data_IF_070807164645
#
_entry.id   IF_070807164645
#
_cell.length_a   1.000
_cell.length_b   1.000
_cell.length_c   1.000
_cell.angle_alpha   90.00
_cell.angle_beta   90.00
_cell.angle_gamma   90.00
#
_symmetry.space_group_name_H-M   'P 1'
#
loop_
_entity.id
_entity.type
_entity.pdbx_description
1 polymer ?
#
# COMPACT_ATOMS: atom_id res chain seq x y z
N UNK A 1 21.73 0.12 -7.26
CA UNK A 1 21.09 -0.20 -5.67
C UNK A 1 20.78 1.19 -5.23
N UNK A 2 19.42 1.33 -5.40
CA UNK A 2 18.91 2.87 -4.60
C UNK A 2 18.47 2.34 -3.80
N UNK A 3 19.17 2.95 -2.59
CA UNK A 3 18.71 3.18 -0.89
C UNK A 3 17.61 3.94 -0.95
N UNK A 4 16.18 4.03 -0.34
CA UNK A 4 15.18 4.03 0.07
C UNK A 4 15.33 4.58 1.57
N UNK A 5 15.38 6.06 2.01
CA UNK A 5 15.42 6.16 3.53
C UNK A 5 14.27 5.93 4.31
N UNK A 6 13.36 5.11 4.89
CA UNK A 6 12.02 5.59 5.01
C UNK A 6 12.58 6.24 6.32
N UNK A 7 12.42 7.64 6.98
CA UNK A 7 12.25 8.23 8.25
C UNK A 7 10.56 8.08 9.03
N UNK A 8 10.07 7.24 9.78
CA UNK A 8 9.11 7.77 10.44
C UNK A 8 9.72 8.77 11.65
N UNK A 9 9.50 9.91 11.92
CA UNK A 9 9.78 10.64 12.86
C UNK A 9 9.19 10.41 14.46
N UNK A 10 9.73 9.25 14.86
CA UNK A 10 9.09 8.89 16.32
C UNK A 10 9.79 9.69 17.61
N UNK A 11 9.04 10.29 18.13
CA UNK A 11 9.58 11.13 19.60
C UNK A 11 9.96 9.66 20.33
N UNK A 12 11.34 9.51 20.51
CA UNK A 12 11.95 8.57 21.51
C UNK A 12 11.52 8.61 23.16
N UNK A 13 10.35 8.18 23.60
CA UNK A 13 10.74 7.95 24.58
C UNK A 13 9.59 6.35 24.62
N UNK A 14 11.53 5.75 25.61
CA UNK A 14 11.18 4.83 25.77
C UNK A 14 9.94 4.02 27.11
N UNK A 15 9.20 3.16 26.20
CA UNK A 15 8.58 2.14 27.43
C UNK A 15 8.27 0.67 26.86
N UNK A 16 9.00 -0.46 27.23
CA UNK A 16 9.60 -1.02 27.21
C UNK A 16 7.98 -1.85 27.60
N UNK A 17 7.24 -2.09 26.58
CA UNK A 17 5.74 -2.77 26.79
C UNK A 17 5.74 -4.25 25.80
N UNK A 18 5.43 -5.38 26.68
CA UNK A 18 5.53 -6.47 26.30
C UNK A 18 4.56 -6.73 24.86
N UNK A 19 5.39 -6.81 23.79
CA UNK A 19 4.71 -7.14 22.77
C UNK A 19 3.95 -8.87 22.67
N UNK A 20 2.44 -8.51 22.74
CA UNK A 20 2.01 -9.66 22.96
C UNK A 20 1.98 -10.49 21.19
N UNK A 21 2.62 -10.73 20.86
CA UNK A 21 3.26 -11.75 19.48
C UNK A 21 1.92 -12.34 19.24
N UNK A 22 0.98 -12.02 19.07
CA UNK A 22 -0.17 -13.21 18.21
C UNK A 22 -1.42 -12.23 17.77
N UNK A 23 -1.65 -11.39 17.20
CA UNK A 23 -3.20 -10.84 17.02
C UNK A 23 -3.76 -10.42 15.70
N UNK A 24 -2.73 -9.89 14.52
CA UNK A 24 -2.95 -9.46 13.28
C UNK A 24 -2.45 -9.80 12.50
N UNK A 25 -1.88 -11.20 12.10
CA UNK A 25 -1.42 -11.74 11.02
C UNK A 25 -3.06 -12.31 10.44
N UNK A 26 -3.38 -11.79 9.58
CA UNK A 26 -4.74 -12.70 9.00
C UNK A 26 -3.63 -12.92 7.80
N UNK A 27 -2.99 -13.49 7.86
CA UNK A 27 -2.71 -14.06 6.51
C UNK A 27 -3.12 -15.26 5.87
N UNK A 28 -4.31 -14.34 5.02
CA UNK A 28 -4.97 -15.31 4.40
C UNK A 28 -3.73 -16.19 3.48
N UNK A 29 -3.50 -17.17 3.35
CA UNK A 29 -2.58 -18.05 2.01
C UNK A 29 -2.87 -18.06 0.97
N UNK A 30 -3.66 -17.17 0.11
CA UNK A 30 -4.03 -17.19 -1.00
C UNK A 30 -4.66 -15.76 -1.58
N UNK A 31 -3.83 -14.59 -0.92
CA UNK A 31 -3.87 -12.88 -0.85
C UNK A 31 -2.63 -12.76 -1.49
N UNK A 32 -2.68 -12.11 -2.88
CA UNK A 32 -1.30 -11.24 -3.48
C UNK A 32 -2.19 -9.54 -3.91
N UNK A 33 -1.18 -8.97 -3.44
CA UNK A 33 -1.50 -7.86 -4.02
C UNK A 33 -0.78 -7.70 -5.47
N UNK A 34 -1.54 -7.05 -6.56
CA UNK A 34 -1.08 -7.16 -8.06
C UNK A 34 -1.68 -5.84 -8.67
N UNK A 35 -1.14 -6.03 -9.98
CA UNK A 35 -2.05 -5.13 -10.79
C UNK A 35 -2.95 -6.04 -11.99
N UNK A 36 -4.25 -5.59 -12.14
CA UNK A 36 -5.33 -6.27 -12.96
C UNK A 36 -4.37 -5.90 -14.53
N UNK A 37 -4.37 -6.77 -15.69
CA UNK A 37 -3.92 -6.61 -16.89
C UNK A 37 -5.75 -7.30 -17.35
N UNK A 38 -5.96 -6.42 -18.76
CA UNK A 38 -6.65 -7.11 -18.99
C UNK A 38 -8.21 -6.27 -19.25
N UNK A 39 -9.38 -7.42 -19.76
CA UNK A 39 -10.47 -6.43 -20.12
C UNK A 39 -11.00 -7.34 -18.95
N UNK A 40 -12.65 -6.62 -18.35
CA UNK A 40 -13.55 -7.20 -17.54
C UNK A 40 -13.99 -9.03 -17.58
N UNK A 41 -13.86 -9.29 -18.77
CA UNK A 41 -14.57 -10.71 -19.37
C UNK A 41 -12.78 -11.47 -20.04
N UNK A 42 -12.23 -10.82 -19.60
CA UNK A 42 -10.55 -11.97 -19.53
C UNK A 42 -9.44 -10.92 -19.17
N UNK A 43 -8.57 -11.05 -17.92
CA UNK A 43 -8.15 -10.04 -17.19
C UNK A 43 -7.43 -11.55 -16.62
N UNK A 44 -6.22 -11.17 -16.29
CA UNK A 44 -4.85 -11.28 -14.88
C UNK A 44 -4.82 -10.69 -14.05
N UNK A 45 -3.93 -11.36 -13.17
CA UNK A 45 -3.59 -10.42 -11.99
C UNK A 45 -2.01 -10.16 -12.28
N UNK A 46 -1.03 -9.56 -12.26
CA UNK A 46 0.51 -9.17 -12.03
C UNK A 46 0.61 -9.27 -10.84
N UNK A 47 1.18 -10.07 -10.18
CA UNK A 47 1.28 -10.08 -8.75
C UNK A 47 2.62 -9.19 -8.28
N UNK A 48 2.79 -8.79 -7.35
CA UNK A 48 4.17 -7.85 -6.75
C UNK A 48 5.06 -8.86 -6.65
N UNK A 49 5.29 -10.06 -6.31
CA UNK A 49 5.76 -11.16 -5.86
C UNK A 49 6.78 -11.84 -7.56
N UNK A 50 5.87 -11.35 -8.24
CA UNK A 50 5.94 -11.56 -9.88
C UNK A 50 5.23 -13.04 -10.34
N UNK A 51 4.37 -13.49 -9.77
CA UNK A 51 3.82 -14.39 -10.17
C UNK A 51 2.39 -13.50 -11.43
N UNK A 52 1.77 -14.57 -12.73
CA UNK A 52 1.10 -14.00 -13.19
C UNK A 52 -0.42 -15.08 -12.99
N UNK A 53 -1.64 -14.70 -12.18
CA UNK A 53 -2.24 -15.04 -11.88
C UNK A 53 -3.57 -15.10 -12.55
N UNK A 54 -3.74 -16.12 -13.69
CA UNK A 54 -4.85 -16.23 -14.97
C UNK A 54 -6.45 -16.24 -14.26
N UNK A 55 -7.24 -15.27 -14.56
CA UNK A 55 -8.38 -15.19 -13.73
C UNK A 55 -9.26 -16.31 -14.74
N UNK A 56 -9.55 -17.74 -14.50
CA UNK A 56 -10.68 -18.82 -15.34
C UNK A 56 -11.65 -18.99 -14.78
N UNK A 57 -12.01 -18.20 -13.12
CA UNK A 57 -13.50 -18.14 -12.36
C UNK A 57 -12.97 -17.26 -11.78
N UNK A 58 -14.23 -16.28 -11.53
CA UNK A 58 -14.09 -15.50 -10.55
C UNK A 58 -15.89 -15.25 -10.10
N UNK A 59 -15.91 -15.20 -8.66
CA UNK A 59 -16.75 -15.23 -7.48
C UNK A 59 -17.64 -13.48 -7.32
N UNK A 60 -16.59 -12.87 -7.38
CA UNK A 60 -17.02 -11.40 -7.16
C UNK A 60 -17.29 -10.73 -8.39
N UNK A 61 -18.08 -10.83 -9.42
CA UNK A 61 -18.78 -10.65 -10.66
C UNK A 61 -18.81 -8.88 -10.68
N UNK A 62 -18.69 -8.33 -9.16
CA UNK A 62 -19.27 -7.17 -9.32
C UNK A 62 -18.21 -5.79 -9.37
N UNK A 63 -16.85 -6.68 -8.97
CA UNK A 63 -15.73 -6.32 -8.96
C UNK A 63 -15.71 -5.27 -9.94
N UNK A 64 -15.68 -3.99 -10.31
CA UNK A 64 -15.41 -3.09 -11.57
C UNK A 64 -13.91 -3.47 -11.55
N UNK A 65 -13.95 -4.29 -12.78
CA UNK A 65 -12.20 -4.77 -13.37
C UNK A 65 -12.04 -3.55 -14.41
N UNK A 66 -11.23 -3.32 -14.31
CA UNK A 66 -10.31 -1.90 -14.91
C UNK A 66 -9.12 -2.36 -15.48
N UNK A 67 -8.23 -2.34 -16.26
CA UNK A 67 -7.07 -2.42 -16.58
C UNK A 67 -5.94 -1.24 -16.00
N UNK A 68 -4.90 -1.86 -15.64
CA UNK A 68 -3.90 -0.77 -14.59
C UNK A 68 -4.34 -1.21 -13.19
N UNK A 69 -5.81 -1.59 -12.51
CA UNK A 69 -5.85 -0.86 -11.67
C UNK A 69 -5.60 -2.28 -9.96
N UNK A 70 -4.36 -1.19 -9.13
CA UNK A 70 -3.89 -1.85 -8.33
C UNK A 70 -4.81 -2.60 -7.07
N UNK A 71 -4.91 -4.26 -7.07
CA UNK A 71 -6.10 -4.73 -6.12
C UNK A 71 -4.66 -5.37 -5.18
N UNK A 72 -6.02 -5.76 -3.99
CA UNK A 72 -5.46 -6.97 -3.56
C UNK A 72 -6.83 -8.40 -3.56
N UNK A 73 -6.44 -9.52 -4.13
CA UNK A 73 -7.15 -10.10 -4.88
C UNK A 73 -6.96 -11.49 -3.74
N UNK A 74 -7.97 -12.14 -2.69
CA UNK A 74 -7.93 -13.37 -2.34
C UNK A 74 -9.06 -14.55 -3.40
N UNK A 75 -7.61 -15.36 -3.39
CA UNK A 75 -8.37 -16.39 -4.52
C UNK A 75 -7.70 -18.15 -3.87
N UNK A 76 -8.31 -19.00 -5.02
CA UNK A 76 -8.06 -20.39 -5.12
C UNK A 76 -7.20 -20.46 -6.35
N UNK A 77 -6.01 -21.23 -6.17
CA UNK A 77 -5.51 -21.69 -7.32
C UNK A 77 -6.21 -23.35 -7.52
N UNK A 78 -5.90 -23.21 -8.92
CA UNK A 78 -6.32 -24.22 -9.91
C UNK A 78 -5.36 -25.13 -10.62
N UNK A 79 -4.70 -24.52 -11.13
CA UNK A 79 -3.75 -25.16 -11.59
C UNK A 79 -2.38 -24.55 -12.06
N UNK A 80 -1.42 -25.31 -12.19
CA UNK A 80 0.08 -24.34 -12.00
C UNK A 80 0.16 -24.71 -13.56
N UNK A 81 0.23 -23.06 -14.35
CA UNK A 81 0.58 -23.39 -15.91
C UNK A 81 1.87 -23.06 -16.70
N UNK A 82 2.84 -22.45 -15.45
CA UNK A 82 3.80 -22.51 -15.87
C UNK A 82 4.62 -22.47 -14.69
N UNK A 83 6.08 -21.74 -14.40
CA UNK A 83 7.21 -21.60 -13.11
C UNK A 83 5.99 -20.32 -12.27
N UNK A 84 5.91 -19.17 -12.85
CA UNK A 84 5.23 -18.03 -12.21
C UNK A 84 3.73 -17.81 -12.60
N UNK A 85 3.25 -18.78 -12.95
CA UNK A 85 1.89 -18.79 -14.01
C UNK A 85 1.31 -19.74 -13.48
N UNK A 86 -0.30 -19.29 -12.81
CA UNK A 86 -1.44 -20.19 -12.41
C UNK A 86 -2.52 -19.67 -12.70
N UNK A 87 -3.44 -20.25 -13.22
CA UNK A 87 -5.00 -20.81 -13.15
C UNK A 87 -5.76 -20.38 -11.89
N UNK A 88 -6.41 -19.49 -11.55
CA UNK A 88 -6.93 -18.56 -10.11
C UNK A 88 -8.57 -18.58 -10.53
N UNK A 89 -9.56 -19.14 -9.60
CA UNK A 89 -10.16 -18.89 -9.41
C UNK A 89 -10.25 -17.87 -8.54
N UNK A 90 -10.78 -16.04 -8.61
CA UNK A 90 -10.61 -14.94 -7.82
C UNK A 90 -12.29 -15.37 -6.39
N UNK A 91 -11.80 -15.31 -5.60
CA UNK A 91 -12.90 -15.12 -4.70
C UNK A 91 -13.31 -14.39 -3.74
N UNK A 92 -12.52 -13.02 -4.12
CA UNK A 92 -12.69 -11.42 -3.43
C UNK A 92 -11.76 -10.69 -4.09
N UNK A 93 -12.40 -9.41 -4.72
CA UNK A 93 -11.16 -8.17 -4.79
C UNK A 93 -11.29 -7.14 -3.77
N UNK A 94 -10.47 -6.33 -3.76
CA UNK A 94 -10.87 -5.31 -2.73
C UNK A 94 -9.23 -3.86 -4.02
N UNK A 95 -10.55 -2.93 -4.35
CA UNK A 95 -9.63 -2.16 -4.54
C UNK A 95 -8.55 -1.25 -4.10
N UNK A 96 -6.81 -1.28 -4.31
CA UNK A 96 -5.89 -0.53 -3.07
C UNK A 96 -6.01 0.78 -3.99
N UNK A 97 -5.98 1.76 -2.73
CA UNK A 97 -5.44 2.47 -2.45
C UNK A 97 -3.87 3.10 -3.21
N UNK A 98 -4.54 3.66 -4.07
CA UNK A 98 -2.84 3.72 -4.91
C UNK A 98 -2.50 5.19 -5.26
N UNK A 99 -1.50 6.01 -4.95
CA UNK A 99 -1.58 7.50 -4.85
C UNK A 99 -0.07 7.81 -5.89
N UNK A 100 0.44 8.57 -6.39
CA UNK A 100 1.54 9.01 -7.00
C UNK A 100 2.40 10.00 -5.74
N UNK A 101 3.50 9.99 -5.38
CA UNK A 101 4.19 10.72 -4.43
C UNK A 101 4.56 11.90 -4.44
N UNK A 102 4.16 12.95 -3.40
CA UNK A 102 4.19 14.47 -3.65
C UNK A 102 5.88 15.26 -3.70
N UNK A 103 6.18 16.00 -4.41
CA UNK A 103 7.36 16.58 -3.81
C UNK A 103 7.53 17.66 -3.41
N UNK A 104 8.28 18.28 -2.36
CA UNK A 104 8.27 19.40 -1.54
C UNK A 104 8.75 20.40 -2.02
N UNK A 105 9.13 20.30 -2.91
CA UNK A 105 10.11 21.52 -3.74
C UNK A 105 8.60 22.19 -4.64
N UNK A 106 7.84 21.21 -4.97
CA UNK A 106 6.77 21.48 -5.41
C UNK A 106 5.72 22.22 -4.64
N UNK A 107 5.40 21.84 -3.86
CA UNK A 107 4.56 22.71 -2.70
C UNK A 107 4.83 23.91 -1.90
N UNK A 108 3.87 24.42 -2.22
CA UNK A 108 3.92 25.99 -0.99
C UNK A 108 4.41 25.43 0.70
N UNK A 109 4.59 26.30 1.66
CA UNK A 109 4.67 25.99 3.19
C UNK A 109 3.62 25.28 3.38
N UNK A 110 2.22 26.65 3.46
CA UNK A 110 0.64 25.87 4.17
C UNK A 110 0.49 24.45 2.76
N UNK A 111 0.63 24.13 1.69
CA UNK A 111 0.70 22.59 1.19
C UNK A 111 1.35 21.66 1.91
N UNK A 112 2.48 21.92 2.20
CA UNK A 112 3.06 21.27 3.57
C UNK A 112 3.44 21.01 4.68
N UNK A 113 2.58 21.66 5.26
CA UNK A 113 1.62 22.24 6.76
C UNK A 113 0.20 21.15 5.91
N UNK A 114 -0.41 21.18 5.12
CA UNK A 114 -1.68 20.37 4.66
C UNK A 114 -1.72 18.72 4.63
N UNK A 115 -0.20 18.49 4.27
CA UNK A 115 -0.02 17.03 4.60
C UNK A 115 -0.14 16.55 5.75
N UNK A 116 -0.12 17.17 6.45
CA UNK A 116 -0.20 16.58 8.46
C UNK A 116 1.35 15.94 9.05
N UNK A 117 1.04 15.99 10.19
CA UNK A 117 2.16 14.67 10.97
C UNK A 117 1.32 14.13 12.23
N UNK A 118 -0.08 14.20 11.57
CA UNK A 118 -0.64 12.89 12.46
C UNK A 118 -0.20 11.56 12.50
N UNK A 119 -0.24 10.88 14.05
CA UNK A 119 0.31 9.78 14.41
C UNK A 119 0.02 8.57 13.15
N UNK A 120 0.94 7.69 12.46
CA UNK A 120 0.90 6.61 11.60
C UNK A 120 1.81 5.41 12.24
N UNK A 121 1.55 4.46 12.33
CA UNK A 121 2.46 3.48 12.55
C UNK A 121 2.06 2.57 10.97
N UNK A 122 3.63 2.59 10.71
CA UNK A 122 4.13 1.70 9.73
C UNK A 122 4.01 -0.03 10.21
N UNK A 123 2.98 -0.91 10.16
CA UNK A 123 3.15 -2.02 10.08
C UNK A 123 3.72 -3.10 9.07
N UNK A 124 4.05 -3.14 8.32
CA UNK A 124 4.99 -3.36 7.08
C UNK A 124 4.72 -2.66 5.49
N UNK A 125 5.77 -2.77 5.16
CA UNK A 125 6.58 -1.53 4.13
C UNK A 125 6.95 -2.71 3.13
N UNK A 126 6.78 -2.72 1.72
CA UNK A 126 7.83 -3.66 0.54
C UNK A 126 7.82 -2.88 -0.80
N UNK A 127 9.03 -3.46 -1.24
CA UNK A 127 8.60 -3.01 -2.92
C UNK A 127 7.61 -4.25 -3.57
N UNK A 128 6.45 -3.54 -4.44
CA UNK A 128 5.91 -4.56 -5.20
C UNK A 128 6.63 -4.30 -6.73
N UNK A 129 6.58 -5.44 -7.41
CA UNK A 129 7.06 -5.48 -8.89
C UNK A 129 7.93 -4.65 -9.81
N UNK A 130 8.61 -3.86 -8.33
CA UNK A 130 10.02 -3.11 -8.71
C UNK A 130 9.32 -1.16 -8.93
N UNK A 131 8.06 -1.45 -8.92
CA UNK A 131 7.24 0.27 -8.86
C UNK A 131 6.71 0.59 -8.13
N UNK A 132 6.56 0.03 -7.20
CA UNK A 132 5.34 0.13 -6.04
C UNK A 132 5.87 0.19 -4.72
N UNK A 133 5.84 1.28 -3.78
CA UNK A 133 6.06 1.36 -2.11
C UNK A 133 4.75 0.98 -1.76
N UNK A 134 4.61 -0.40 -1.42
CA UNK A 134 3.57 -1.11 -0.38
C UNK A 134 3.61 -0.74 0.72
N UNK A 135 2.04 -0.26 1.56
CA UNK A 135 2.05 -0.09 3.03
C UNK A 135 1.38 -0.02 3.89
N UNK A 136 1.46 -1.19 4.81
CA UNK A 136 0.24 -1.45 5.38
C UNK A 136 0.43 -1.31 7.18
N UNK A 137 -0.78 0.00 7.22
CA UNK A 137 -0.01 0.56 8.51
C UNK A 137 -1.57 0.66 9.11
N UNK A 138 -1.31 1.30 10.51
CA UNK A 138 -2.44 1.18 11.45
C UNK A 138 -2.27 3.05 12.35
N UNK A 139 -3.65 3.61 11.90
CA UNK A 139 -4.27 4.75 12.58
C UNK A 139 -5.04 4.91 13.67
N UNK A 140 -5.33 5.85 14.22
CA UNK A 140 -6.33 6.15 15.39
C UNK A 140 -7.25 6.68 14.70
N UNK A 141 -8.68 6.04 14.63
CA UNK A 141 -10.00 6.57 14.24
C UNK A 141 -11.09 7.05 14.99
N UNK A 142 -12.02 7.88 15.01
CA UNK A 142 -13.45 8.36 15.80
C UNK A 142 -14.53 8.05 14.62
N UNK A 143 -14.24 8.75 14.09
CA UNK A 143 -15.60 8.53 12.47
C UNK A 143 -15.07 7.73 11.87
N UNK A 144 -15.22 6.45 11.54
CA UNK A 144 -15.02 5.67 9.95
C UNK A 144 -15.32 6.65 8.77
N UNK A 145 -16.38 7.52 9.02
CA UNK A 145 -16.76 7.85 7.53
C UNK A 145 -15.58 8.98 7.40
N UNK A 146 -14.76 9.59 8.21
CA UNK A 146 -14.20 10.88 8.36
C UNK A 146 -13.08 10.24 7.39
N UNK A 147 -12.29 10.82 5.89
CA UNK A 147 -11.63 10.78 5.26
C UNK A 147 -10.45 11.35 6.08
N UNK A 148 -8.99 10.11 6.10
CA UNK A 148 -7.94 10.38 6.48
C UNK A 148 -6.76 10.89 5.52
N UNK A 149 -5.92 11.43 5.30
CA UNK A 149 -5.17 11.68 4.20
C UNK A 149 -3.68 11.49 4.41
N UNK A 150 -3.13 10.52 3.21
CA UNK A 150 -2.22 9.81 3.46
C UNK A 150 -1.15 10.37 2.17
N UNK A 151 0.36 10.89 2.01
CA UNK A 151 1.13 10.96 1.30
C UNK A 151 2.05 10.28 1.70
N UNK A 152 2.94 10.25 0.21
CA UNK A 152 4.75 9.85 0.67
C UNK A 152 5.09 11.39 -0.04
N UNK A 153 5.72 11.79 0.54
CA UNK A 153 6.49 13.44 0.47
C UNK A 153 8.08 12.63 0.09
N UNK A 154 8.43 13.36 -0.70
CA UNK A 154 9.50 13.23 -1.31
C UNK A 154 10.32 14.60 -1.06
N UNK A 155 11.52 14.41 -0.42
CA UNK A 155 12.58 15.79 0.16
C UNK A 155 13.79 15.42 -0.87
N UNK A 156 13.65 16.43 -1.75
CA UNK A 156 14.69 16.27 -2.78
C UNK A 156 15.66 16.93 -2.07
N UNK A 157 15.50 18.04 -1.09
CA UNK A 157 17.11 19.01 -0.69
C UNK A 157 17.84 17.48 0.37
N UNK A 158 17.10 16.61 0.38
CA UNK A 158 17.95 15.16 1.35
C UNK A 158 18.32 14.30 0.81
N UNK A 159 17.83 14.06 -0.65
CA UNK A 159 18.17 13.03 -1.24
C UNK A 159 19.10 13.47 -2.57
N UNK A 160 19.77 12.15 -2.69
CA UNK A 160 21.17 11.90 -3.34
C UNK A 160 20.56 11.31 -4.65
N UNK A 161 21.79 10.98 -6.09
CA UNK A 161 21.62 10.28 -6.70
C UNK A 161 21.41 8.95 -6.38
N UNK A 162 21.67 8.56 -5.62
CA UNK A 162 21.97 6.90 -4.84
C UNK A 162 20.80 6.67 -3.76
N UNK A 163 20.20 7.69 -3.42
CA UNK A 163 19.31 7.58 -1.87
C UNK A 163 18.18 8.45 -2.05
N UNK A 164 16.78 7.84 -2.20
CA UNK A 164 15.59 8.97 -2.52
C UNK A 164 15.51 9.10 -0.63
N UNK A 165 15.19 10.07 -0.40
CA UNK A 165 14.26 10.56 1.17
C UNK A 165 12.90 10.65 0.93
N UNK A 166 12.24 9.61 1.37
CA UNK A 166 10.70 10.01 1.48
C UNK A 166 10.17 10.37 3.05
N UNK A 167 9.40 10.22 2.63
CA UNK A 167 8.09 10.15 4.70
C UNK A 167 6.91 10.12 4.48
N UNK A 168 6.29 9.09 5.11
CA UNK A 168 4.97 9.14 4.96
C UNK A 168 4.38 10.31 5.99
N UNK A 169 3.40 10.69 5.21
CA UNK A 169 2.39 12.32 5.90
C UNK A 169 1.16 11.54 6.23
N UNK A 170 0.83 12.01 7.34
CA UNK A 170 -0.59 11.83 7.46
C UNK A 170 -1.37 12.77 7.59
N UNK A 171 -2.39 13.04 7.93
CA UNK A 171 -3.90 13.90 7.90
C UNK A 171 -4.66 13.20 8.70
N UNK A 172 -4.83 13.44 9.32
CA UNK A 172 -6.11 12.95 10.48
C UNK A 172 -7.38 14.39 10.15
N UNK A 173 -7.19 14.96 10.01
CA UNK A 173 -7.86 16.83 10.04
C UNK A 173 -8.74 16.47 11.07
N UNK A 174 -7.98 16.36 12.24
CA UNK A 174 -8.62 16.39 13.23
C UNK A 174 -9.49 15.76 14.50
N UNK A 175 -9.36 14.14 13.51
CA UNK A 175 -9.84 13.36 14.20
C UNK A 175 -9.66 12.82 15.34
N UNK A 176 -10.21 12.31 16.39
CA UNK A 176 -10.33 12.14 17.54
C UNK A 176 -9.37 10.95 17.84
N UNK A 177 -8.34 10.69 18.58
CA UNK A 177 -8.00 9.22 18.46
C UNK A 177 -8.46 8.71 19.57
N UNK A 178 -9.32 7.69 19.34
CA UNK A 178 -10.20 6.62 19.83
C UNK A 178 -10.03 5.22 19.51
N UNK A 179 -10.00 4.76 18.48
CA UNK A 179 -9.91 3.32 18.08
C UNK A 179 -8.87 2.84 17.01
N UNK A 180 -7.92 2.07 17.05
CA UNK A 180 -7.26 1.42 16.01
C UNK A 180 -7.97 1.32 14.79
N UNK A 181 -7.90 1.70 13.21
CA UNK A 181 -7.83 1.86 12.29
C UNK A 181 -6.39 1.17 11.35
N UNK A 182 -7.09 0.02 10.21
CA UNK A 182 -5.98 -0.40 10.17
C UNK A 182 -6.09 -0.06 8.36
N UNK A 183 -5.25 -0.33 7.48
CA UNK A 183 -5.53 0.33 6.21
C UNK A 183 -4.09 -0.20 4.91
N UNK A 184 -4.11 0.06 4.14
CA UNK A 184 -3.49 -0.57 2.60
C UNK A 184 -3.17 0.84 1.78
N UNK A 185 -1.47 1.29 1.89
CA UNK A 185 -1.82 2.22 0.45
C UNK A 185 -0.41 1.78 -0.35
N UNK A 186 -0.90 1.76 -1.93
CA UNK A 186 0.60 1.57 -2.55
C UNK A 186 0.78 3.03 -3.43
N UNK A 187 2.23 3.35 -3.28
CA UNK A 187 2.58 4.10 -4.01
C UNK A 187 3.31 4.04 -5.38
N UNK A 188 3.00 4.48 -5.84
CA UNK A 188 3.53 4.66 -7.54
C UNK A 188 4.84 4.77 -7.55
N UNK A 189 6.14 4.41 -7.63
CA UNK A 189 7.37 4.94 -7.15
C UNK A 189 8.47 4.70 -8.60
N UNK A 190 7.54 4.49 -9.53
CA UNK A 190 8.60 4.45 -11.29
C UNK A 190 9.47 5.48 -11.40
N UNK A 191 8.80 6.66 -11.10
CA UNK A 191 9.39 7.81 -11.35
C UNK A 191 10.66 8.66 -10.56
N UNK A 192 10.62 7.28 -9.40
CA UNK A 192 11.69 7.37 -8.46
C UNK A 192 12.99 6.75 -8.24
N UNK A 193 13.31 5.79 -8.69
CA UNK A 193 13.88 4.73 -9.89
C UNK A 193 14.46 4.35 -11.11
#
# INVERSE_FOLDING_TARGET
FLKITMLAAVPLWGLTSCLDDNKYAYFHPNESWGTIVGTPENFKIETDNGNTLRVTENLDPSFPVEDSLRVVATFTPLEQTGENSFDIRVNAMKKLLTKMPVYLSELTPDEIDSLGTDPIDIANAWFGAGEYLNIEFTIFVNDPQKAHFLNLAVDEEKSTPEEVFVTLRHNAFKDETRQKGWGRVSFDIAGLV
#
